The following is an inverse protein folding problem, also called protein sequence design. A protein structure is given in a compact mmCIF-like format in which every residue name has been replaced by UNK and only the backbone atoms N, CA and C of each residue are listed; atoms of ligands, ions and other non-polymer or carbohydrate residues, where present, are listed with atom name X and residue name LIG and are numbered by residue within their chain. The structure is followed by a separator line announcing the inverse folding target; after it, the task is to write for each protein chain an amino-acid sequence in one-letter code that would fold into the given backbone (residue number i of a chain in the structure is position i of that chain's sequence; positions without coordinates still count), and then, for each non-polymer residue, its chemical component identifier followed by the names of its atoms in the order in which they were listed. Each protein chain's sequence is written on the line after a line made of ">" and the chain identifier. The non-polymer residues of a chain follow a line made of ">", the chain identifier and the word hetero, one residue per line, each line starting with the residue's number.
data_IF_838753712515
#
_entry.id   IF_838753712515
#
_cell.length_a   1.000
_cell.length_b   1.000
_cell.length_c   1.000
_cell.angle_alpha   90.00
_cell.angle_beta   90.00
_cell.angle_gamma   90.00
#
_symmetry.space_group_name_H-M   'P 1'
#
loop_
_entity.id
_entity.type
_entity.pdbx_description
1 polymer ?
#
# COMPACT_ATOMS: atom_id res chain seq x y z
N UNK A 1 17.93 19.52 1.46
CA UNK A 1 16.68 18.37 1.19
C UNK A 1 15.46 18.60 1.80
N UNK A 2 14.78 19.54 1.43
CA UNK A 2 13.21 19.88 2.24
C UNK A 2 12.33 19.25 1.80
N UNK A 3 11.89 18.27 3.13
CA UNK A 3 10.36 17.16 2.94
C UNK A 3 9.53 17.89 3.89
N UNK A 4 8.51 17.18 3.45
CA UNK A 4 7.42 18.07 4.13
C UNK A 4 6.68 16.99 4.64
N UNK A 5 5.99 17.18 5.51
CA UNK A 5 5.58 16.05 7.31
C UNK A 5 3.66 16.04 6.17
N UNK A 6 3.16 14.98 6.27
CA UNK A 6 1.95 14.74 6.24
C UNK A 6 1.40 14.68 6.96
N UNK A 7 0.03 15.67 7.05
CA UNK A 7 -1.14 16.06 8.27
C UNK A 7 -2.00 16.10 7.61
N UNK A 8 -2.58 16.46 6.28
CA UNK A 8 -3.73 16.32 5.50
C UNK A 8 -3.82 15.27 4.26
N UNK A 9 -4.71 15.17 4.04
CA UNK A 9 -5.10 14.37 2.60
C UNK A 9 -4.55 15.14 1.62
N UNK A 10 -4.52 16.19 1.09
CA UNK A 10 -3.66 17.16 0.91
C UNK A 10 -2.17 16.61 0.18
N UNK A 11 -1.63 16.78 1.49
CA UNK A 11 -0.05 16.39 2.13
C UNK A 11 0.20 14.86 1.48
N UNK A 12 -0.75 14.02 1.87
CA UNK A 12 -0.75 12.39 1.38
C UNK A 12 -1.02 12.76 -0.25
N UNK A 13 -1.74 13.04 -0.81
CA UNK A 13 -1.99 12.63 -2.48
C UNK A 13 -0.70 13.39 -3.05
N UNK A 14 -0.12 14.76 -2.37
CA UNK A 14 0.92 14.84 -2.64
C UNK A 14 2.40 14.41 -2.99
N UNK A 15 2.58 13.66 -1.58
CA UNK A 15 3.80 12.86 -1.18
C UNK A 15 3.39 11.72 -2.24
N UNK A 16 2.03 10.87 -2.21
CA UNK A 16 2.19 9.38 -3.59
C UNK A 16 2.35 10.18 -5.12
N UNK A 17 2.08 11.73 -5.11
CA UNK A 17 2.42 11.89 -6.47
C UNK A 17 4.12 11.78 -6.43
N UNK A 18 4.70 12.61 -5.65
CA UNK A 18 6.29 12.37 -5.20
C UNK A 18 6.79 11.14 -5.66
N UNK A 19 6.24 10.18 -4.80
CA UNK A 19 6.91 8.59 -4.77
C UNK A 19 5.97 8.12 -5.78
N UNK A 20 5.61 8.51 -7.02
CA UNK A 20 5.00 7.84 -8.11
C UNK A 20 6.24 7.75 -9.10
N UNK A 21 6.82 9.41 -9.24
CA UNK A 21 7.16 9.84 -10.21
C UNK A 21 9.15 8.66 -10.36
N UNK A 22 8.76 8.17 -9.11
CA UNK A 22 10.67 7.47 -8.48
C UNK A 22 9.69 5.98 -9.06
N UNK A 23 8.78 5.64 -9.12
CA UNK A 23 8.52 4.39 -9.60
C UNK A 23 9.01 3.60 -11.29
N UNK A 24 9.11 4.81 -12.32
CA UNK A 24 9.36 5.07 -13.68
C UNK A 24 10.83 4.91 -13.77
N UNK A 25 11.12 5.47 -12.54
CA UNK A 25 13.33 5.96 -12.49
C UNK A 25 13.17 5.98 -11.40
N UNK A 26 13.32 4.68 -10.85
CA UNK A 26 13.66 4.27 -9.13
C UNK A 26 15.37 4.49 -9.20
N UNK A 27 15.75 5.20 -7.92
CA UNK A 27 16.81 5.88 -7.60
C UNK A 27 17.46 5.28 -7.30
N UNK A 28 18.97 5.77 -7.48
CA UNK A 28 20.01 4.16 -6.89
C UNK A 28 19.79 4.22 -5.23
N UNK A 29 19.93 3.38 -4.26
CA UNK A 29 19.98 2.95 -3.19
C UNK A 29 21.52 4.19 -2.79
N UNK A 30 21.14 5.31 -1.54
CA UNK A 30 22.14 5.30 -0.81
C UNK A 30 22.56 6.69 -1.73
N UNK A 31 21.82 6.86 -3.05
CA UNK A 31 22.01 8.65 -3.71
C UNK A 31 21.07 9.86 -2.76
N UNK A 32 21.04 10.82 -3.12
CA UNK A 32 20.11 11.59 -2.46
C UNK A 32 18.59 11.28 -2.84
N UNK A 33 18.41 11.22 -4.40
CA UNK A 33 17.28 10.65 -4.52
C UNK A 33 16.66 9.64 -3.85
N UNK A 34 17.34 8.65 -3.76
CA UNK A 34 17.32 7.23 -2.85
C UNK A 34 16.91 7.54 -1.39
N UNK A 35 17.59 8.39 -0.70
CA UNK A 35 17.43 8.52 0.78
C UNK A 35 15.85 9.50 0.66
N UNK A 36 15.92 10.45 -0.30
CA UNK A 36 14.63 10.95 -0.10
C UNK A 36 13.07 10.01 -0.43
N UNK A 37 13.26 9.20 -1.11
CA UNK A 37 12.49 8.02 -1.88
C UNK A 37 11.92 7.49 -0.42
N UNK A 38 13.15 6.88 0.17
CA UNK A 38 12.93 6.09 1.70
C UNK A 38 11.88 6.44 2.11
N UNK A 39 12.27 7.98 2.87
CA UNK A 39 11.75 9.11 3.82
C UNK A 39 10.11 9.29 3.59
N UNK A 40 10.01 9.44 1.70
CA UNK A 40 8.63 9.63 1.53
C UNK A 40 7.79 8.47 1.75
N UNK A 41 8.41 7.45 1.20
CA UNK A 41 7.41 5.69 1.54
C UNK A 41 7.47 5.96 3.16
N UNK A 42 8.29 5.76 3.63
CA UNK A 42 7.59 6.15 5.33
C UNK A 42 6.77 6.74 5.94
N UNK A 43 7.27 7.97 5.23
CA UNK A 43 5.87 8.70 5.65
C UNK A 43 4.26 8.83 5.27
N UNK A 44 4.35 8.03 4.25
CA UNK A 44 3.22 7.82 3.31
C UNK A 44 2.64 6.21 4.41
N UNK A 45 3.77 5.77 4.48
CA UNK A 45 3.03 4.29 5.40
C UNK A 45 2.55 5.16 6.94
N UNK A 46 3.49 5.58 7.47
CA UNK A 46 2.82 6.50 9.08
C UNK A 46 1.52 7.12 8.65
N UNK A 47 0.99 7.47 7.92
CA UNK A 47 0.42 8.38 7.29
C UNK A 47 -1.21 7.59 6.80
N UNK A 48 -0.94 6.18 6.22
CA UNK A 48 -1.74 4.95 6.11
C UNK A 48 -2.08 4.47 7.19
N UNK A 49 -1.05 4.13 8.30
CA UNK A 49 -1.44 3.59 9.17
C UNK A 49 -1.80 4.17 10.49
N UNK A 50 -2.31 5.24 10.23
CA UNK A 50 -3.22 6.39 11.34
C UNK A 50 -4.09 6.21 10.66
N UNK A 51 -4.49 6.74 9.61
CA UNK A 51 -5.93 7.18 8.97
C UNK A 51 -6.60 6.22 8.12
N UNK A 52 -6.05 5.19 7.52
CA UNK A 52 -6.79 4.09 6.52
C UNK A 52 -6.38 2.07 6.89
N UNK A 53 -6.91 2.44 8.59
CA UNK A 53 -6.86 0.94 9.12
C UNK A 53 -7.40 -0.20 8.36
N UNK A 54 -6.59 -1.37 7.89
CA UNK A 54 -6.48 -2.15 7.17
C UNK A 54 -7.51 -2.97 7.82
N UNK A 55 -8.88 -2.84 7.63
CA UNK A 55 -9.99 -3.40 8.07
C UNK A 55 -9.84 -4.95 7.47
N UNK A 56 -9.71 -6.04 8.65
CA UNK A 56 -9.79 -7.33 8.26
C UNK A 56 -11.11 -7.28 7.58
N UNK A 57 -11.56 -8.59 6.56
CA UNK A 57 -12.38 -8.82 5.63
C UNK A 57 -13.80 -9.16 6.63
N UNK A 58 -14.23 -8.89 6.94
CA UNK A 58 -15.90 -9.24 7.47
C UNK A 58 -15.34 -10.51 7.25
N UNK A 59 -15.91 -10.98 8.92
CA UNK A 59 -15.38 -12.75 9.33
C UNK A 59 -16.58 -13.58 8.18
N UNK A 60 -18.15 -12.71 8.16
CA UNK A 60 -18.68 -13.57 7.09
C UNK A 60 -18.92 -13.73 5.28
N UNK A 61 -18.02 -12.49 4.97
CA UNK A 61 -16.67 -12.37 4.05
C UNK A 61 -15.92 -13.29 3.45
N UNK A 62 -15.17 -13.78 4.52
CA UNK A 62 -14.12 -14.68 4.47
C UNK A 62 -14.45 -16.02 5.12
N UNK A 63 -15.97 -16.09 5.80
CA UNK A 63 -16.44 -17.59 5.43
C UNK A 63 -17.26 -17.68 4.07
N UNK A 64 -17.46 -16.42 3.03
CA UNK A 64 -18.24 -17.12 1.77
C UNK A 64 -16.81 -17.30 0.98
N UNK A 65 -15.64 -16.69 0.90
CA UNK A 65 -14.42 -16.92 0.07
C UNK A 65 -14.32 -18.04 0.29
N UNK A 66 -14.50 -18.73 1.79
CA UNK A 66 -13.90 -20.17 1.81
C UNK A 66 -14.55 -21.36 1.35
N UNK A 67 -16.32 -21.01 1.33
CA UNK A 67 -17.35 -21.82 0.69
C UNK A 67 -17.33 -21.92 -0.97
N UNK A 68 -16.65 -20.92 -1.71
CA UNK A 68 -16.42 -20.59 -2.99
C UNK A 68 -15.22 -21.50 -3.11
N UNK A 69 -14.28 -21.41 -2.79
CA UNK A 69 -13.13 -22.42 -3.09
C UNK A 69 -13.36 -23.88 -2.83
N UNK A 70 -14.22 -24.46 -1.78
CA UNK A 70 -14.66 -25.61 -1.56
C UNK A 70 -15.78 -26.05 -2.87
N UNK A 71 -16.36 -25.09 -3.31
CA UNK A 71 -17.62 -25.52 -4.38
C UNK A 71 -16.78 -25.51 -5.73
N UNK A 72 -15.08 -25.49 -5.83
CA UNK A 72 -14.47 -25.30 -6.88
C UNK A 72 -13.86 -26.78 -7.33
N UNK A 73 -13.69 -27.50 -5.66
CA UNK A 73 -13.30 -28.96 -6.03
C UNK A 73 -14.19 -29.62 -7.38
N UNK A 74 -13.29 -30.41 -8.21
CA UNK A 74 -13.51 -30.54 -9.39
C UNK A 74 -14.10 -32.18 -8.92
N UNK A 75 -15.37 -32.39 -9.27
CA UNK A 75 -16.03 -33.65 -8.81
C UNK A 75 -15.01 -34.78 -9.28
N UNK A 76 -14.29 -35.19 -9.17
CA UNK A 76 -13.97 -36.73 -10.16
C UNK A 76 -14.84 -37.61 -10.14
N UNK A 77 -15.28 -37.55 -11.51
CA UNK A 77 -15.63 -38.68 -12.59
C UNK A 77 -15.14 -39.97 -12.40
N UNK A 78 -16.25 -40.87 -12.10
CA UNK A 78 -15.94 -42.29 -12.08
C UNK A 78 -15.56 -42.46 -13.19
#
# INVERSE_FOLDING_TARGET
>A
MKIHSIFTQEDYRTALREVSEFFDHEPEPGSPDGDRFEVLLALVEAYETQHLPIELPDPVMANQFRMEQISLTPKARR
#
